data_IF_182154646218
#
_entry.id   IF_182154646218
#
_cell.length_a   1.000
_cell.length_b   1.000
_cell.length_c   1.000
_cell.angle_alpha   90.00
_cell.angle_beta   90.00
_cell.angle_gamma   90.00
#
_symmetry.space_group_name_H-M   'P 1'
#
loop_
_entity.id
_entity.type
_entity.pdbx_description
1 polymer ?
#
# COMPACT_ATOMS: atom_id res chain seq x y z
N UNK A 1 -37.21 20.94 17.74
CA UNK A 1 -36.88 19.86 17.03
C UNK A 1 -35.17 19.95 16.57
N UNK A 2 -35.25 19.35 17.39
CA UNK A 2 -33.47 19.68 17.67
C UNK A 2 -32.27 18.22 18.38
N UNK A 3 -33.41 17.20 18.63
CA UNK A 3 -32.22 16.07 18.91
C UNK A 3 -31.65 14.96 17.95
N UNK A 4 -32.74 15.08 16.52
CA UNK A 4 -32.94 13.96 15.54
C UNK A 4 -31.18 13.59 14.82
N UNK A 5 -30.32 15.06 14.77
CA UNK A 5 -29.42 14.81 14.22
C UNK A 5 -27.84 14.93 14.72
N UNK A 6 -27.46 14.94 15.82
CA UNK A 6 -26.55 15.03 16.47
C UNK A 6 -25.71 13.61 16.40
N UNK A 7 -26.32 12.66 16.67
CA UNK A 7 -26.09 11.34 16.26
C UNK A 7 -25.50 10.71 14.46
N UNK A 8 -26.31 11.44 13.90
CA UNK A 8 -25.94 11.26 12.43
C UNK A 8 -24.89 12.60 12.33
N UNK A 9 -24.84 13.40 12.22
CA UNK A 9 -23.45 13.92 12.14
C UNK A 9 -22.24 13.49 12.95
N UNK A 10 -22.13 13.25 14.16
CA UNK A 10 -21.11 12.22 14.72
C UNK A 10 -20.67 10.74 13.36
N UNK A 11 -22.00 10.36 12.94
CA UNK A 11 -21.70 9.26 12.06
C UNK A 11 -21.17 9.97 10.98
N UNK A 12 -21.69 10.93 10.29
CA UNK A 12 -20.86 11.16 9.29
C UNK A 12 -19.22 11.70 9.64
N UNK A 13 -19.45 12.05 10.27
CA UNK A 13 -17.59 13.04 10.84
C UNK A 13 -16.81 11.07 11.01
N UNK A 14 -17.31 10.10 11.16
CA UNK A 14 -15.97 9.08 11.37
C UNK A 14 -16.15 8.65 10.10
N UNK A 15 -14.84 7.49 10.16
CA UNK A 15 -14.54 6.81 8.96
C UNK A 15 -15.88 5.71 8.34
N UNK A 16 -16.82 5.34 9.52
CA UNK A 16 -17.30 4.10 9.40
C UNK A 16 -18.35 4.03 8.50
N UNK A 17 -18.88 4.87 7.86
CA UNK A 17 -19.64 5.19 6.84
C UNK A 17 -19.19 4.74 5.24
N UNK A 18 -16.99 5.41 5.26
CA UNK A 18 -16.49 4.86 4.41
C UNK A 18 -16.30 3.59 4.48
N UNK A 19 -15.88 3.30 5.29
CA UNK A 19 -15.18 1.90 5.63
C UNK A 19 -16.51 0.55 5.15
N UNK A 20 -17.83 1.10 5.66
CA UNK A 20 -18.70 -0.23 5.28
C UNK A 20 -18.84 -0.06 3.81
N UNK A 21 -18.60 1.13 2.80
CA UNK A 21 -19.33 1.19 1.24
C UNK A 21 -17.77 0.73 0.94
N UNK A 22 -16.43 0.92 0.90
CA UNK A 22 -15.21 0.58 0.76
C UNK A 22 -15.43 -1.51 0.76
N UNK A 23 -15.94 -1.61 2.36
CA UNK A 23 -16.07 -3.22 2.12
C UNK A 23 -17.42 -4.24 1.58
N UNK A 24 -17.96 -3.19 1.17
CA UNK A 24 -18.86 -3.78 0.18
C UNK A 24 -18.43 -4.11 -1.48
N UNK A 25 -17.68 -2.93 -1.43
CA UNK A 25 -17.17 -2.87 -3.05
C UNK A 25 -16.40 -3.99 -3.08
N UNK A 26 -15.30 -3.94 -2.22
CA UNK A 26 -13.96 -5.14 -1.90
C UNK A 26 -14.71 -6.60 -2.00
N UNK A 27 -16.29 -6.92 -1.04
CA UNK A 27 -16.79 -8.22 -1.21
C UNK A 27 -17.32 -8.32 -2.70
N UNK A 28 -17.47 -7.54 -3.26
CA UNK A 28 -18.62 -7.77 -4.47
C UNK A 28 -17.25 -8.04 -5.50
N UNK A 29 -16.19 -7.47 -5.06
CA UNK A 29 -14.83 -7.77 -5.91
C UNK A 29 -14.28 -9.14 -6.07
N UNK A 30 -14.42 -9.60 -4.81
CA UNK A 30 -13.87 -11.36 -4.12
C UNK A 30 -12.69 -11.26 -3.22
N UNK A 31 -13.12 -9.91 -2.50
CA UNK A 31 -11.82 -10.15 -1.61
C UNK A 31 -12.95 -10.76 0.16
N UNK A 32 -12.34 -11.00 0.66
CA UNK A 32 -12.66 -11.20 2.26
C UNK A 32 -11.99 -10.29 3.03
N UNK A 33 -13.15 -10.21 3.60
CA UNK A 33 -12.58 -8.07 4.34
C UNK A 33 -12.51 -8.53 5.96
N UNK A 34 -11.42 -8.07 6.63
CA UNK A 34 -11.40 -8.10 7.99
C UNK A 34 -11.49 -6.46 8.50
N UNK A 35 -12.08 -6.13 9.79
CA UNK A 35 -11.83 -4.51 9.71
C UNK A 35 -11.04 -4.43 11.10
N UNK A 36 -10.01 -3.34 11.07
CA UNK A 36 -9.42 -3.19 12.34
C UNK A 36 -7.97 -4.00 12.51
N UNK A 37 -7.16 -3.90 11.44
CA UNK A 37 -6.34 -4.77 11.22
C UNK A 37 -4.78 -4.41 12.15
N UNK A 38 -4.94 -5.37 13.58
CA UNK A 38 -4.14 -4.47 14.30
C UNK A 38 -2.97 -5.09 14.15
N UNK A 39 -1.81 -4.16 14.37
CA UNK A 39 -0.16 -4.45 14.67
C UNK A 39 -0.16 -3.84 15.84
N UNK A 40 1.13 -4.23 16.33
CA UNK A 40 2.08 -3.73 17.39
C UNK A 40 2.74 -2.90 17.57
N UNK A 41 2.97 -0.82 18.25
CA UNK A 41 3.48 -0.64 18.36
C UNK A 41 4.38 -0.44 19.69
N UNK A 42 5.49 -1.06 19.78
CA UNK A 42 6.32 -0.63 20.83
C UNK A 42 6.94 0.68 21.52
N UNK A 43 6.65 1.14 22.24
CA UNK A 43 6.74 2.49 22.05
C UNK A 43 7.23 2.23 23.97
N UNK A 44 8.34 2.83 24.17
CA UNK A 44 8.95 2.80 26.11
C UNK A 44 8.51 1.97 26.74
N UNK A 45 8.00 0.56 26.11
CA UNK A 45 7.46 -0.73 27.13
C UNK A 45 6.39 -0.87 26.89
N UNK A 46 5.43 -0.26 26.10
CA UNK A 46 3.74 -0.17 26.49
C UNK A 46 3.61 -0.58 24.73
N UNK A 47 2.83 -1.98 25.22
CA UNK A 47 2.03 -1.95 23.46
C UNK A 47 0.86 -1.13 23.68
N UNK A 48 1.02 -0.44 22.17
CA UNK A 48 -0.19 0.02 22.04
C UNK A 48 -0.95 -0.27 20.56
N UNK A 49 -2.22 -0.74 20.59
CA UNK A 49 -2.77 -1.76 19.85
C UNK A 49 -3.07 -0.08 18.42
N UNK A 50 -2.07 -0.71 17.40
CA UNK A 50 -2.97 0.47 16.39
C UNK A 50 -3.34 -0.11 15.57
N UNK A 51 -4.15 -0.16 14.51
CA UNK A 51 -5.04 -0.49 13.65
C UNK A 51 -5.22 0.34 12.33
N UNK A 52 -4.97 -0.09 10.74
CA UNK A 52 -5.76 0.32 9.94
C UNK A 52 -7.17 -0.60 9.83
N UNK A 53 -7.65 0.51 9.38
CA UNK A 53 -9.65 0.12 8.99
C UNK A 53 -9.75 -0.76 8.42
N UNK A 54 -9.15 -1.36 7.16
CA UNK A 54 -9.44 -2.14 6.34
C UNK A 54 -8.49 -3.12 6.16
N UNK A 55 -8.47 -4.05 6.05
CA UNK A 55 -7.37 -5.46 5.30
C UNK A 55 -8.63 -6.10 4.59
N UNK A 56 -7.94 -6.15 3.32
CA UNK A 56 -8.83 -7.46 2.43
C UNK A 56 -7.77 -8.04 1.88
N UNK A 57 -8.27 -9.43 1.72
CA UNK A 57 -7.50 -10.74 0.87
C UNK A 57 -8.36 -10.89 -0.11
N UNK A 58 -7.62 -11.33 -1.23
CA UNK A 58 -7.91 -12.13 -2.69
C UNK A 58 -7.32 -13.09 -3.01
N UNK A 59 -7.29 -14.32 -3.28
CA UNK A 59 -6.36 -15.21 -4.32
C UNK A 59 -6.55 -14.94 -5.96
N UNK A 60 -5.72 -15.36 -6.32
CA UNK A 60 -5.49 -15.63 -7.70
C UNK A 60 -5.86 -17.04 -8.50
N UNK A 61 -7.05 -16.98 -9.51
CA UNK A 61 -7.85 -16.60 -10.34
C UNK A 61 -8.76 -15.90 -9.69
N UNK A 62 -9.17 -14.66 -9.59
CA UNK A 62 -10.20 -14.01 -9.04
C UNK A 62 -11.02 -14.81 -8.82
N UNK A 63 -11.59 -15.35 -9.91
CA UNK A 63 -13.11 -15.70 -9.70
C UNK A 63 -13.89 -17.00 -8.83
N UNK A 64 -12.66 -17.43 -7.50
CA UNK A 64 -13.34 -17.79 -6.32
C UNK A 64 -12.74 -17.70 -5.38
N UNK A 65 -13.24 -17.54 -3.71
CA UNK A 65 -12.85 -17.35 -2.70
C UNK A 65 -11.89 -18.40 -2.04
N UNK A 66 -11.36 -19.10 -2.45
CA UNK A 66 -10.83 -20.26 -2.37
C UNK A 66 -8.55 -20.26 -2.60
N UNK A 67 -8.28 -20.84 -1.15
CA UNK A 67 -6.98 -20.85 -1.62
C UNK A 67 -6.59 -21.76 -2.02
N UNK A 68 -7.52 -23.13 -2.09
CA UNK A 68 -6.78 -24.51 -3.30
C UNK A 68 -6.88 -24.12 -4.63
N UNK A 69 -5.26 -24.10 -4.93
CA UNK A 69 -5.20 -23.67 -6.41
C UNK A 69 -4.67 -22.51 -6.96
N UNK A 70 -4.56 -21.58 -5.76
CA UNK A 70 -4.36 -20.27 -5.97
C UNK A 70 -3.05 -20.24 -6.24
N UNK A 71 -2.69 -18.93 -7.42
CA UNK A 71 -1.67 -18.59 -8.07
C UNK A 71 -0.91 -17.89 -7.14
N UNK A 72 -1.46 -17.07 -6.60
CA UNK A 72 -0.72 -15.72 -5.58
C UNK A 72 -1.90 -15.48 -4.63
N UNK A 73 -1.60 -14.84 -3.33
CA UNK A 73 -1.94 -13.93 -2.85
C UNK A 73 -2.54 -12.59 -2.95
N UNK A 74 -3.42 -11.40 -3.03
CA UNK A 74 -3.50 -9.94 -3.01
C UNK A 74 -3.96 -9.40 -1.46
N UNK A 75 -2.93 -8.64 -1.42
CA UNK A 75 -3.78 -8.07 -0.03
C UNK A 75 -3.70 -6.20 -0.08
N UNK A 76 -4.88 -6.07 0.08
CA UNK A 76 -5.36 -4.23 0.28
C UNK A 76 -5.28 -3.76 1.25
N UNK A 77 -4.55 -2.93 1.87
CA UNK A 77 -4.18 -2.20 3.26
C UNK A 77 -5.13 -1.14 3.52
N UNK A 78 -6.32 -0.89 4.07
CA UNK A 78 -7.02 0.32 3.59
C UNK A 78 -6.96 1.30 4.70
N UNK A 79 -6.44 2.91 4.77
CA UNK A 79 -7.15 3.90 5.70
C UNK A 79 -8.10 4.62 5.18
N UNK A 80 -9.26 4.69 5.91
CA UNK A 80 -10.62 5.44 5.36
C UNK A 80 -10.29 6.76 6.12
N UNK A 81 -10.71 7.52 4.99
CA UNK A 81 -10.68 9.11 5.91
C UNK A 81 -12.21 9.97 5.40
N UNK A 82 -13.19 9.78 5.96
CA UNK A 82 -14.42 10.52 6.09
C UNK A 82 -14.40 12.03 6.07
N UNK A 83 -14.76 12.87 4.96
CA UNK A 83 -14.67 14.21 5.12
C UNK A 83 -16.05 14.97 4.81
N UNK A 84 -16.20 16.24 5.34
CA UNK A 84 -17.35 16.76 4.69
C UNK A 84 -17.23 17.53 3.35
N UNK A 85 -18.28 17.31 2.84
CA UNK A 85 -18.19 17.81 1.36
C UNK A 85 -17.97 18.82 0.89
N UNK A 86 -17.76 20.08 1.57
CA UNK A 86 -16.73 21.69 1.61
C UNK A 86 -15.28 21.33 1.96
N UNK A 87 -14.73 19.95 2.07
CA UNK A 87 -13.49 19.93 2.19
C UNK A 87 -12.53 19.21 0.81
N UNK A 88 -11.70 20.04 0.65
CA UNK A 88 -11.06 19.78 -0.75
C UNK A 88 -9.39 19.32 0.03
N UNK A 89 -8.84 18.11 -1.08
CA UNK A 89 -7.51 17.63 -1.07
C UNK A 89 -6.60 18.31 -1.95
N UNK A 90 -5.77 19.61 -1.31
CA UNK A 90 -5.12 19.46 -2.61
C UNK A 90 -3.47 19.21 -2.73
N UNK A 91 -2.39 18.47 -3.58
CA UNK A 91 -1.50 17.66 -3.59
C UNK A 91 -0.64 18.30 -3.93
N UNK A 92 0.42 18.88 -4.13
CA UNK A 92 1.29 19.25 -4.37
C UNK A 92 2.18 18.43 -5.22
N UNK A 93 2.50 18.13 -7.16
CA UNK A 93 3.09 17.35 -7.85
C UNK A 93 4.44 17.27 -7.39
N UNK A 94 4.88 16.24 -7.88
CA UNK A 94 6.19 15.58 -8.65
C UNK A 94 7.31 16.93 -9.05
N UNK A 95 7.62 17.99 -8.50
CA UNK A 95 8.58 18.12 -9.24
C UNK A 95 9.54 18.10 -10.48
N UNK A 96 10.24 16.85 -9.94
CA UNK A 96 11.17 16.56 -10.39
C UNK A 96 10.55 15.78 -11.90
N UNK A 97 11.61 16.14 -13.20
CA UNK A 97 11.90 14.99 -14.09
C UNK A 97 11.26 13.25 -13.92
N UNK A 98 10.67 13.06 -14.55
CA UNK A 98 10.36 11.41 -14.35
C UNK A 98 11.55 10.75 -13.78
N UNK A 99 13.11 10.39 -14.69
CA UNK A 99 13.81 10.09 -14.46
C UNK A 99 14.81 10.25 -13.14
N UNK A 100 14.49 11.46 -12.42
CA UNK A 100 14.93 11.73 -11.06
C UNK A 100 13.79 12.05 -10.05
N UNK A 101 12.58 11.37 -10.57
CA UNK A 101 11.61 11.09 -9.68
C UNK A 101 12.13 10.12 -7.94
N UNK A 102 11.20 11.02 -6.80
CA UNK A 102 11.74 9.79 -6.21
C UNK A 102 10.94 8.60 -6.13
N UNK A 103 9.94 8.35 -6.60
CA UNK A 103 9.47 7.40 -6.45
C UNK A 103 9.73 6.30 -7.47
N UNK A 104 10.02 5.23 -6.94
CA UNK A 104 10.06 4.05 -7.74
C UNK A 104 9.52 3.41 -7.86
N UNK A 105 9.34 2.83 -9.53
CA UNK A 105 8.65 1.72 -10.52
C UNK A 105 8.19 0.37 -9.80
N UNK A 106 7.25 0.04 -9.98
CA UNK A 106 7.08 -0.97 -9.47
C UNK A 106 6.26 -1.45 -7.73
N UNK A 107 6.30 -0.34 -7.39
CA UNK A 107 6.14 -0.36 -5.35
C UNK A 107 4.97 0.13 -4.80
N UNK A 108 3.98 0.40 -6.05
CA UNK A 108 2.51 0.61 -5.53
C UNK A 108 2.04 -0.85 -5.12
N UNK A 109 1.72 -1.34 -5.84
CA UNK A 109 1.44 -3.00 -6.30
C UNK A 109 2.49 -3.74 -5.79
N UNK A 110 3.22 -4.12 -4.76
CA UNK A 110 4.05 -4.84 -4.34
C UNK A 110 4.15 -5.93 -4.53
N UNK A 111 4.76 -6.84 -5.63
CA UNK A 111 4.79 -8.13 -5.92
C UNK A 111 6.07 -8.94 -4.99
N UNK A 112 5.35 -9.48 -4.02
CA UNK A 112 6.53 -10.54 -3.47
C UNK A 112 6.41 -11.65 -4.15
N UNK A 113 7.06 -12.33 -5.18
CA UNK A 113 7.71 -13.18 -5.41
C UNK A 113 8.86 -13.71 -4.13
N UNK A 114 9.49 -12.84 -4.04
CA UNK A 114 10.93 -13.60 -3.30
C UNK A 114 10.95 -14.28 -2.32
N UNK A 115 10.03 -14.52 -1.14
CA UNK A 115 9.99 -15.73 -0.57
C UNK A 115 9.25 -16.89 -0.89
N UNK A 116 9.09 -17.02 -2.58
CA UNK A 116 8.22 -17.89 -2.97
C UNK A 116 9.26 -19.02 -4.19
N UNK A 117 8.81 -20.35 -4.63
CA UNK A 117 8.78 -21.30 -5.30
C UNK A 117 8.35 -20.99 -6.89
N UNK A 118 8.42 -19.32 -6.85
CA UNK A 118 7.70 -18.70 -8.18
C UNK A 118 8.75 -17.63 -8.56
N UNK A 119 9.01 -17.05 -9.93
CA UNK A 119 9.11 -15.93 -10.24
C UNK A 119 8.31 -15.55 -11.23
N UNK A 120 8.12 -13.97 -10.74
CA UNK A 120 7.30 -13.03 -11.89
C UNK A 120 8.10 -12.38 -12.52
N UNK A 121 8.00 -12.26 -13.92
CA UNK A 121 9.10 -11.75 -14.53
C UNK A 121 8.50 -10.06 -15.32
N UNK A 122 7.41 -10.20 -14.94
CA UNK A 122 6.38 -8.79 -15.47
C UNK A 122 6.87 -7.85 -14.96
N UNK A 123 6.76 -6.91 -15.79
CA UNK A 123 6.75 -5.15 -15.53
C UNK A 123 5.77 -4.51 -15.79
N UNK A 124 4.16 -5.28 -15.39
CA UNK A 124 3.26 -4.67 -15.42
C UNK A 124 2.52 -4.08 -14.07
N UNK A 125 3.28 -3.87 -12.74
CA UNK A 125 3.35 -3.11 -11.79
C UNK A 125 4.21 -1.63 -11.90
N UNK A 126 5.24 -1.81 -13.06
CA UNK A 126 5.98 -0.41 -13.37
C UNK A 126 5.46 0.10 -13.90
N UNK A 127 4.30 -0.22 -15.10
CA UNK A 127 3.62 0.11 -15.91
C UNK A 127 2.79 0.60 -15.50
N UNK A 128 1.83 0.18 -14.36
CA UNK A 128 0.82 0.32 -13.77
C UNK A 128 1.06 2.10 -12.83
N UNK A 129 1.98 1.99 -12.61
CA UNK A 129 3.27 2.87 -11.56
C UNK A 129 3.30 4.19 -12.60
N UNK A 130 3.69 3.89 -13.43
CA UNK A 130 4.81 4.94 -14.82
C UNK A 130 2.73 5.92 -15.27
N UNK A 131 1.64 5.60 -15.07
CA UNK A 131 0.30 5.91 -15.58
C UNK A 131 0.25 6.98 -14.29
N UNK A 132 0.52 6.73 -13.14
CA UNK A 132 0.05 7.20 -12.26
C UNK A 132 0.45 9.00 -11.93
N UNK A 133 -0.36 9.49 -11.36
CA UNK A 133 0.35 11.29 -11.10
C UNK A 133 1.17 10.67 -9.82
N UNK A 134 2.26 11.38 -9.86
CA UNK A 134 3.25 11.36 -8.48
C UNK A 134 2.76 12.57 -7.55
N UNK A 135 2.62 12.26 -6.80
CA UNK A 135 2.52 13.88 -5.53
C UNK A 135 3.79 13.54 -4.24
N UNK A 136 4.32 14.30 -3.64
CA UNK A 136 5.59 14.69 -2.40
C UNK A 136 4.43 14.84 -1.29
N UNK A 137 3.64 15.76 -1.10
CA UNK A 137 2.64 16.44 -0.25
C UNK A 137 1.05 16.37 -0.39
N UNK A 138 0.50 16.31 0.46
CA UNK A 138 -1.45 16.61 0.52
C UNK A 138 -1.50 17.52 1.61
N UNK A 139 -2.59 18.35 1.67
CA UNK A 139 -3.22 19.28 2.48
C UNK A 139 -4.46 18.64 2.12
N UNK A 140 -4.84 19.25 3.56
CA UNK A 140 -6.51 19.34 3.36
C UNK A 140 -6.96 20.90 3.68
N UNK A 141 -7.95 21.58 2.83
CA UNK A 141 -8.50 22.81 2.96
C UNK A 141 -9.69 22.96 3.13
N UNK A 142 -10.25 23.34 4.19
CA UNK A 142 -11.68 23.28 4.64
C UNK A 142 -12.21 24.79 3.60
N UNK A 143 -13.14 24.78 2.36
CA UNK A 143 -13.42 25.43 1.37
C UNK A 143 -14.50 26.46 1.84
N UNK A 144 -14.90 26.51 3.23
CA UNK A 144 -15.70 27.11 3.91
C UNK A 144 -15.06 28.82 4.08
N UNK A 145 -14.22 28.16 5.23
CA UNK A 145 -13.67 29.38 5.91
C UNK A 145 -11.63 29.26 6.10
N UNK A 146 -11.25 28.28 4.98
CA UNK A 146 -10.29 28.54 4.50
C UNK A 146 -8.68 28.06 5.38
N UNK A 147 -9.18 27.17 6.82
CA UNK A 147 -8.48 26.32 7.40
C UNK A 147 -7.68 25.36 6.69
N UNK A 148 -6.05 25.19 6.46
CA UNK A 148 -5.40 24.33 6.04
C UNK A 148 -4.98 23.52 6.87
N UNK A 149 -5.06 21.89 6.78
CA UNK A 149 -4.15 20.98 7.74
C UNK A 149 -3.37 20.13 6.76
N UNK A 150 -2.27 20.69 7.14
CA UNK A 150 -1.08 19.66 6.20
C UNK A 150 -1.36 17.97 7.60
N UNK A 151 -1.70 17.84 8.69
CA UNK A 151 -1.36 16.57 9.36
C UNK A 151 -2.57 15.40 8.96
N UNK A 152 -3.55 15.66 8.27
CA UNK A 152 -4.62 14.60 8.03
C UNK A 152 -4.32 13.91 7.19
N UNK A 153 -3.69 14.12 6.01
CA UNK A 153 -2.91 12.92 4.57
C UNK A 153 -1.92 12.27 5.89
N UNK A 154 -0.79 13.21 6.26
CA UNK A 154 0.14 12.43 6.54
C UNK A 154 0.10 11.32 7.69
N UNK A 155 -0.96 11.60 8.51
CA UNK A 155 -1.37 11.19 9.54
C UNK A 155 -2.18 9.60 9.40
N UNK A 156 -2.69 9.36 8.29
CA UNK A 156 -3.55 8.55 7.86
C UNK A 156 -1.88 7.37 6.59
N UNK A 157 -1.45 8.04 6.09
CA UNK A 157 0.39 7.32 5.44
C UNK A 157 0.96 6.93 6.44
N UNK A 158 0.71 7.66 7.63
CA UNK A 158 1.99 6.91 8.73
C UNK A 158 1.25 5.72 9.25
N UNK A 159 0.20 5.54 9.43
CA UNK A 159 -0.53 4.52 9.88
C UNK A 159 -0.50 3.45 8.85
N UNK A 160 -0.66 3.63 7.88
CA UNK A 160 -0.41 2.72 6.81
C UNK A 160 0.99 2.11 7.04
N UNK A 161 1.98 3.08 6.78
CA UNK A 161 3.60 3.07 6.75
C UNK A 161 3.99 2.08 8.01
N UNK A 162 3.13 2.42 8.99
CA UNK A 162 3.48 1.58 10.30
C UNK A 162 2.85 0.05 10.58
N UNK A 163 1.84 -0.41 9.85
CA UNK A 163 1.54 -1.37 9.58
C UNK A 163 2.01 -2.38 8.60
N UNK A 164 2.86 -1.67 7.74
CA UNK A 164 3.52 -2.83 6.36
C UNK A 164 4.36 -3.45 6.84
N UNK A 165 5.52 -3.11 7.69
CA UNK A 165 6.55 -4.30 7.85
C UNK A 165 5.75 -5.32 8.90
N UNK A 166 5.14 -5.27 9.56
CA UNK A 166 3.83 -6.40 10.34
C UNK A 166 3.24 -7.20 8.90
N UNK A 167 2.89 -6.46 8.52
CA UNK A 167 2.14 -7.23 7.01
C UNK A 167 3.21 -8.21 6.49
N UNK A 168 4.73 -7.38 5.68
CA UNK A 168 5.47 -8.58 5.58
C UNK A 168 6.12 -9.53 5.99
N UNK A 169 6.16 -9.33 7.68
CA UNK A 169 6.33 -10.42 7.86
C UNK A 169 5.37 -11.61 8.38
N UNK A 170 4.37 -11.40 8.64
CA UNK A 170 3.25 -12.38 8.46
C UNK A 170 2.96 -12.82 7.31
N UNK A 171 3.11 -12.32 6.34
CA UNK A 171 3.09 -13.14 5.26
C UNK A 171 3.97 -13.88 4.51
N UNK A 172 5.58 -13.26 4.79
CA UNK A 172 6.68 -14.11 4.60
C UNK A 172 6.78 -15.51 5.12
N UNK A 173 6.30 -15.41 6.67
CA UNK A 173 6.22 -16.52 7.67
C UNK A 173 5.03 -17.18 7.48
N UNK A 174 3.92 -16.91 6.81
CA UNK A 174 2.67 -17.51 6.22
C UNK A 174 3.00 -18.94 5.32
N UNK A 175 4.02 -18.26 3.98
CA UNK A 175 4.10 -18.36 3.04
C UNK A 175 5.52 -19.28 2.98
N UNK A 176 6.53 -18.94 3.39
CA UNK A 176 7.85 -19.49 3.42
C UNK A 176 7.90 -20.75 4.04
N UNK A 177 6.97 -20.89 5.58
CA UNK A 177 7.01 -21.97 6.66
C UNK A 177 6.26 -23.00 5.59
N UNK A 178 5.19 -22.71 4.81
CA UNK A 178 4.37 -23.55 4.34
C UNK A 178 5.13 -24.87 3.81
N UNK A 179 4.18 -25.67 3.10
CA UNK A 179 5.38 -26.62 2.22
C UNK A 179 5.53 -26.02 0.93
N UNK A 180 6.69 -26.32 0.60
CA UNK A 180 7.56 -25.68 -0.83
C UNK A 180 6.23 -25.50 -2.00
N UNK A 181 5.47 -26.77 -2.07
CA UNK A 181 4.40 -26.77 -3.08
C UNK A 181 3.11 -25.76 -3.40
N UNK A 182 3.26 -25.45 -1.85
CA UNK A 182 1.54 -24.65 -2.06
C UNK A 182 2.26 -23.29 -1.41
N UNK A 183 3.62 -22.55 -1.23
CA UNK A 183 4.16 -21.68 -1.31
C UNK A 183 3.93 -21.11 -2.54
N UNK A 184 3.03 -19.83 -2.61
CA UNK A 184 2.99 -19.01 -3.83
C UNK A 184 3.20 -17.58 -3.09
N UNK A 185 3.68 -16.35 -4.50
CA UNK A 185 3.64 -14.94 -4.26
C UNK A 185 2.66 -14.54 -3.43
N UNK A 186 2.68 -13.41 -2.96
CA UNK A 186 1.88 -12.75 -1.91
C UNK A 186 1.93 -10.74 -2.75
N UNK A 187 1.26 -10.65 -2.74
CA UNK A 187 1.43 -9.03 -3.24
C UNK A 187 0.09 -8.36 -2.29
N UNK A 188 0.95 -6.87 -1.76
CA UNK A 188 0.20 -5.71 -1.33
C UNK A 188 0.06 -4.34 -1.56
N UNK A 189 -0.85 -3.67 -1.58
CA UNK A 189 -0.91 -2.75 -1.98
C UNK A 189 -1.50 -1.79 -1.01
N UNK A 190 -1.09 -1.07 -0.28
CA UNK A 190 -1.44 0.11 0.94
C UNK A 190 -1.91 1.29 0.04
N UNK A 191 -3.29 1.37 0.77
CA UNK A 191 -4.18 2.84 0.02
C UNK A 191 -5.29 3.52 1.45
N UNK A 192 -4.65 4.51 1.13
CA UNK A 192 -5.25 5.81 1.57
C UNK A 192 -6.96 6.23 0.89
N UNK A 193 -7.73 5.67 1.86
CA UNK A 193 -9.29 6.15 1.06
C UNK A 193 -10.25 7.44 1.53
N UNK A 194 -10.35 8.14 0.61
CA UNK A 194 -11.38 9.37 1.11
C UNK A 194 -12.34 9.32 0.34
N UNK A 195 -13.40 10.05 0.85
CA UNK A 195 -14.73 10.43 0.21
C UNK A 195 -15.37 11.57 -0.76
N UNK A 196 -13.87 12.08 -0.72
CA UNK A 196 -13.83 14.03 -1.30
C UNK A 196 -12.58 14.07 -2.51
N UNK A 197 -12.57 14.65 -3.26
CA UNK A 197 -12.08 15.00 -4.38
C UNK A 197 -10.70 15.06 -4.34
N UNK A 198 -9.88 14.26 -4.90
CA UNK A 198 -8.62 14.86 -5.00
C UNK A 198 -8.37 15.94 -6.23
N UNK A 199 -7.40 17.15 -5.30
CA UNK A 199 -6.74 18.59 -6.45
C UNK A 199 -5.75 17.95 -6.27
N UNK A 200 -4.55 17.84 -7.79
CA UNK A 200 -3.66 17.71 -8.05
C UNK A 200 -3.13 19.19 -8.67
N UNK A 201 -2.40 19.67 -7.84
CA UNK A 201 -1.97 21.46 -8.95
C UNK A 201 -0.93 20.85 -9.63
N UNK A 202 -1.32 22.17 -10.90
CA UNK A 202 -0.85 22.05 -11.87
C UNK A 202 0.94 22.33 -12.10
N UNK A 203 1.87 21.60 -12.35
CA UNK A 203 2.94 21.32 -12.08
C UNK A 203 3.89 22.88 -12.32
N UNK A 204 3.33 23.80 -13.06
CA UNK A 204 3.65 25.09 -13.94
C UNK A 204 2.90 26.49 -12.60
N UNK A 205 2.12 25.94 -11.67
CA UNK A 205 1.53 27.16 -10.81
C UNK A 205 2.59 27.59 -9.90
N UNK A 206 2.44 29.05 -10.24
CA UNK A 206 3.04 29.71 -9.63
C UNK A 206 2.70 30.62 -8.36
N UNK A 207 3.59 31.28 -7.33
CA UNK A 207 2.48 31.84 -6.66
C UNK A 207 1.24 33.20 -6.65
N UNK A 208 2.05 33.73 -7.48
CA UNK A 208 0.96 34.92 -8.24
C UNK A 208 -0.08 34.43 -8.89
N UNK A 209 -0.03 32.96 -9.59
CA UNK A 209 -1.35 32.54 -9.60
C UNK A 209 -2.02 32.01 -8.43
N UNK A 210 -1.67 31.64 -7.67
CA UNK A 210 -2.49 31.01 -6.33
C UNK A 210 -3.30 32.25 -5.90
N UNK A 211 -2.67 33.87 -5.81
CA UNK A 211 -2.96 34.45 -5.24
C UNK A 211 -3.98 35.60 -6.51
N UNK A 212 -4.15 35.35 -7.18
CA UNK A 212 -5.11 35.84 -8.12
C UNK A 212 -6.31 34.94 -8.44
N UNK A 213 -6.30 33.63 -8.28
CA UNK A 213 -7.39 32.66 -8.54
C UNK A 213 -8.56 32.86 -7.46
N UNK A 214 -9.87 32.62 -8.24
CA UNK A 214 -10.48 33.00 -7.42
C UNK A 214 -11.47 31.26 -7.02
N UNK A 215 -11.46 30.48 -8.01
CA UNK A 215 -11.45 29.12 -7.82
C UNK A 215 -10.11 28.17 -7.68
N UNK A 216 -9.77 27.23 -6.40
CA UNK A 216 -8.89 26.03 -6.38
C UNK A 216 -8.64 25.30 -7.96
N UNK A 217 -9.70 25.01 -9.55
CA UNK A 217 -9.81 24.04 -10.09
C UNK A 217 -8.82 25.41 -10.96
N UNK A 218 -8.78 26.37 -11.00
CA UNK A 218 -7.93 27.49 -11.60
C UNK A 218 -6.33 27.23 -11.60
N UNK A 219 -5.96 26.84 -10.52
CA UNK A 219 -4.65 26.44 -10.24
C UNK A 219 -4.31 24.47 -10.40
N UNK A 220 -5.41 23.59 -10.09
CA UNK A 220 -5.02 21.87 -9.79
C UNK A 220 -6.52 21.34 -10.62
N UNK A 221 -6.07 20.16 -11.22
CA UNK A 221 -6.81 19.40 -11.60
C UNK A 221 -7.15 18.20 -10.82
N UNK A 222 -8.56 17.85 -11.25
CA UNK A 222 -9.45 16.61 -9.95
C UNK A 222 -8.51 15.15 -10.51
N UNK A 223 -8.40 14.74 -9.87
CA UNK A 223 -7.81 13.26 -10.34
C UNK A 223 -8.19 12.19 -9.58
N UNK A 224 -8.56 10.65 -10.41
CA UNK A 224 -9.54 9.72 -9.67
C UNK A 224 -8.29 9.00 -8.19
N UNK A 225 -7.09 8.93 -8.43
CA UNK A 225 -5.97 8.23 -7.66
C UNK A 225 -4.79 8.88 -7.88
N UNK A 226 -3.79 8.34 -7.63
CA UNK A 226 -2.69 9.27 -7.47
C UNK A 226 -1.48 8.58 -6.36
N UNK A 227 -0.25 8.46 -6.51
CA UNK A 227 1.00 8.34 -6.01
C UNK A 227 1.79 8.94 -5.34
N UNK A 228 1.17 8.76 -3.68
CA UNK A 228 1.87 9.42 -2.68
C UNK A 228 3.31 8.93 -2.20
N UNK A 229 4.52 9.55 -2.34
CA UNK A 229 5.75 8.66 -1.79
C UNK A 229 6.31 9.44 -0.66
N UNK A 230 6.35 9.13 1.02
CA UNK A 230 6.87 9.47 1.82
C UNK A 230 7.78 8.95 2.26
N UNK A 231 8.72 9.52 3.13
CA UNK A 231 10.09 9.44 3.29
C UNK A 231 9.63 8.56 4.97
N UNK A 232 10.65 8.01 5.64
CA UNK A 232 10.67 6.99 6.60
C UNK A 232 11.81 8.10 7.90
N UNK A 233 11.22 7.95 9.11
CA UNK A 233 11.99 8.40 10.17
C UNK A 233 12.99 7.52 10.97
N UNK A 234 13.65 8.16 11.78
CA UNK A 234 14.74 7.05 12.74
C UNK A 234 13.81 5.73 13.75
N UNK A 235 12.28 6.49 13.63
CA UNK A 235 11.37 5.83 15.20
C UNK A 235 11.15 4.62 14.22
N UNK A 236 10.37 4.78 12.68
CA UNK A 236 10.09 4.25 11.59
C UNK A 236 10.67 2.99 11.58
N UNK A 237 12.11 3.67 10.99
CA UNK A 237 13.20 2.23 11.15
C UNK A 237 13.46 1.39 12.19
N UNK A 238 13.09 1.79 13.12
CA UNK A 238 13.60 1.03 14.45
C UNK A 238 12.92 0.02 14.39
N UNK A 239 11.53 0.58 14.40
CA UNK A 239 10.58 -0.35 14.55
C UNK A 239 10.37 -1.47 13.56
N UNK A 240 10.59 -0.74 12.35
CA UNK A 240 10.77 -2.07 11.49
C UNK A 240 11.96 -3.03 11.22
N UNK A 241 13.00 -2.63 11.93
CA UNK A 241 14.36 -3.46 12.51
C UNK A 241 13.51 -4.77 13.29
N UNK A 242 12.70 -4.23 14.65
CA UNK A 242 12.65 -5.27 15.64
C UNK A 242 11.38 -6.06 14.97
N UNK A 243 10.24 -5.42 14.25
CA UNK A 243 9.33 -6.03 13.57
C UNK A 243 9.78 -7.63 12.86
N UNK A 244 10.92 -7.12 11.85
CA UNK A 244 11.71 -8.23 11.06
C UNK A 244 12.34 -8.90 11.46
N UNK A 245 12.95 -8.71 12.33
CA UNK A 245 13.71 -9.48 13.23
C UNK A 245 13.01 -10.91 13.31
N UNK A 246 11.81 -10.58 13.80
CA UNK A 246 11.07 -12.21 13.51
C UNK A 246 11.50 -13.00 12.56
N UNK A 247 11.46 -12.79 11.10
CA UNK A 247 12.47 -13.54 10.32
C UNK A 247 13.47 -14.11 10.13
N UNK A 248 14.78 -13.71 11.47
CA UNK A 248 15.99 -14.46 11.49
C UNK A 248 15.51 -15.58 12.04
N UNK A 249 14.37 -16.12 12.40
CA UNK A 249 14.70 -17.78 12.47
C UNK A 249 14.86 -18.54 11.27
N UNK A 250 14.02 -17.97 10.13
CA UNK A 250 13.80 -18.37 9.13
C UNK A 250 15.74 -19.21 8.65
N UNK A 251 16.38 -18.17 8.72
CA UNK A 251 18.34 -18.72 8.59
C UNK A 251 18.08 -20.04 8.60
N UNK A 252 17.66 -20.57 10.28
CA UNK A 252 18.04 -21.89 10.27
C UNK A 252 16.07 -23.22 9.61
N UNK A 253 15.61 -22.66 8.98
CA UNK A 253 14.35 -23.50 8.42
C UNK A 253 14.61 -23.83 7.15
N UNK A 254 14.38 -25.42 7.32
CA UNK A 254 14.54 -26.59 6.26
C UNK A 254 13.64 -25.62 4.46
N UNK A 255 12.90 -25.64 5.01
CA UNK A 255 11.52 -24.73 3.85
C UNK A 255 12.26 -23.43 3.48
N UNK A 256 12.81 -22.93 4.31
CA UNK A 256 13.08 -21.18 3.65
C UNK A 256 14.79 -21.61 2.88
N UNK A 257 15.47 -22.21 3.48
CA UNK A 257 16.93 -22.88 2.59
C UNK A 257 16.25 -23.67 1.74
N UNK A 258 15.18 -24.17 1.36
CA UNK A 258 15.08 -24.88 -0.02
C UNK A 258 14.22 -23.66 -1.42
N UNK A 259 13.72 -22.66 -0.52
CA UNK A 259 13.14 -21.35 -1.10
C UNK A 259 14.79 -20.60 -1.71
N UNK A 260 15.59 -20.44 -0.88
CA UNK A 260 16.34 -20.08 -0.91
C UNK A 260 17.76 -20.55 -1.56
N UNK A 261 17.72 -21.92 -1.56
CA UNK A 261 18.55 -22.50 -3.22
C UNK A 261 18.03 -22.51 -4.38
N UNK A 262 16.54 -22.77 -4.66
CA UNK A 262 16.25 -22.69 -5.65
C UNK A 262 16.13 -21.23 -6.30
N UNK A 263 16.13 -20.47 -5.62
CA UNK A 263 16.26 -18.85 -6.37
C UNK A 263 17.84 -18.62 -7.01
N UNK A 264 18.92 -19.25 -5.48
CA UNK A 264 20.25 -19.02 -5.94
C UNK A 264 20.49 -20.02 -7.36
N UNK A 265 20.07 -20.88 -7.47
CA UNK A 265 20.28 -21.81 -8.65
C UNK A 265 19.66 -20.84 -10.04
N UNK A 266 18.17 -20.22 -10.20
CA UNK A 266 17.90 -19.39 -10.84
C UNK A 266 18.98 -17.97 -11.10
N UNK A 267 19.03 -17.09 -10.12
CA UNK A 267 19.65 -15.79 -9.93
C UNK A 267 20.85 -15.73 -9.77
N UNK A 268 21.89 -15.15 -11.20
CA UNK A 268 22.77 -14.54 -11.22
C UNK A 268 23.53 -13.56 -9.64
N UNK A 269 23.17 -12.96 -9.24
CA UNK A 269 23.13 -12.12 -8.24
C UNK A 269 22.02 -12.66 -6.56
N UNK A 270 23.08 -12.38 -5.26
CA UNK A 270 22.47 -12.66 -4.21
C UNK A 270 21.68 -11.47 -4.08
N UNK A 271 21.31 -10.31 -4.58
CA UNK A 271 20.49 -9.26 -3.97
C UNK A 271 18.75 -9.64 -4.03
N UNK A 272 18.12 -10.81 -4.31
CA UNK A 272 16.85 -11.26 -5.03
C UNK A 272 16.82 -12.67 -3.91
N UNK A 273 17.71 -12.72 -3.60
CA UNK A 273 17.74 -13.87 -1.94
C UNK A 273 16.76 -13.64 -1.18
N UNK A 274 15.68 -14.51 -0.43
CA UNK A 274 15.09 -14.63 0.61
C UNK A 274 15.99 -13.85 2.02
N UNK A 275 17.44 -14.38 2.29
CA UNK A 275 18.23 -14.27 3.20
C UNK A 275 18.82 -12.87 3.17
N UNK A 276 19.35 -12.49 1.51
CA UNK A 276 19.60 -11.02 1.82
C UNK A 276 19.04 -10.30 2.00
N UNK A 277 17.50 -10.42 1.35
CA UNK A 277 16.42 -9.68 2.00
C UNK A 277 16.43 -9.41 3.76
N UNK A 278 15.73 -10.18 4.16
CA UNK A 278 15.76 -10.08 5.50
C UNK A 278 16.96 -9.38 5.84
N UNK A 279 18.11 -9.86 5.81
CA UNK A 279 19.52 -8.98 6.63
C UNK A 279 19.35 -7.53 6.03
N UNK A 280 19.17 -7.50 4.81
CA UNK A 280 18.98 -5.85 4.38
C UNK A 280 17.87 -5.39 5.17
N UNK A 281 17.19 -5.61 5.70
CA UNK A 281 16.07 -5.19 6.26
C UNK A 281 16.27 -5.22 7.67
N UNK A 282 16.87 -6.35 8.39
CA UNK A 282 17.34 -5.57 9.88
C UNK A 282 18.29 -5.04 9.92
N UNK A 283 19.16 -4.40 8.54
CA UNK A 283 20.02 -4.08 8.98
C UNK A 283 19.67 -1.82 8.26
N UNK A 284 18.54 -2.29 7.90
CA UNK A 284 17.28 -1.43 7.62
C UNK A 284 17.89 -0.30 6.33
N UNK A 285 18.71 -1.55 5.30
CA UNK A 285 19.12 -1.09 4.28
C UNK A 285 17.52 0.05 3.05
N UNK A 286 18.44 1.06 2.97
CA UNK A 286 17.52 1.94 2.39
C UNK A 286 17.32 1.73 0.74
N UNK A 287 17.21 0.61 0.09
CA UNK A 287 16.54 0.37 -1.25
C UNK A 287 15.62 -0.80 -1.11
N UNK A 288 15.79 -1.61 0.36
CA UNK A 288 14.43 -2.26 0.44
C UNK A 288 13.35 -1.66 1.58
N UNK A 289 14.03 -0.82 2.25
CA UNK A 289 12.85 -0.08 3.07
C UNK A 289 12.37 0.96 2.03
N UNK A 290 12.54 1.34 0.79
CA UNK A 290 11.92 2.28 0.31
C UNK A 290 10.90 1.32 -0.74
N UNK A 291 11.23 0.21 -1.41
CA UNK A 291 10.76 -0.66 -1.72
C UNK A 291 9.29 -1.08 -1.21
N UNK A 292 9.60 -1.69 -0.12
CA UNK A 292 8.48 -2.24 0.73
C UNK A 292 7.54 -1.34 1.56
N UNK A 293 8.10 -0.16 1.95
CA UNK A 293 7.44 1.05 2.63
C UNK A 293 7.11 2.52 2.60
N UNK A 294 7.89 2.89 1.29
CA UNK A 294 7.48 4.49 0.73
C UNK A 294 5.97 4.60 0.35
N UNK A 295 5.84 4.12 -0.50
CA UNK A 295 4.61 4.46 -1.74
C UNK A 295 3.59 3.97 -1.18
N UNK A 296 2.08 4.89 -1.26
CA UNK A 296 0.84 4.95 -1.48
C UNK A 296 -0.05 5.47 -2.04
N UNK A 297 -1.31 4.36 -2.11
CA UNK A 297 -2.07 5.32 -2.92
C UNK A 297 -3.13 6.08 -1.89
N UNK A 298 -3.30 7.00 -2.90
CA UNK A 298 -4.65 8.04 -2.22
C UNK A 298 -5.45 7.91 -3.59
N UNK A 299 -6.73 7.30 -2.94
CA UNK A 299 -8.00 6.97 -3.88
C UNK A 299 -8.89 7.83 -3.28
N UNK A 300 -9.61 8.21 -4.18
CA UNK A 300 -11.21 8.65 -3.80
C UNK A 300 -12.13 7.54 -4.28
N UNK A 301 -13.32 8.08 -3.33
CA UNK A 301 -14.02 6.70 -3.09
C UNK A 301 -14.60 6.80 -4.62
N UNK A 302 -15.42 7.24 -5.16
CA UNK A 302 -16.27 7.51 -6.27
C UNK A 302 -15.32 6.76 -7.06
N UNK A 303 -13.80 6.66 -7.34
CA UNK A 303 -13.13 5.69 -8.36
C UNK A 303 -13.01 4.65 -7.46
N UNK A 304 -13.00 4.20 -6.61
CA UNK A 304 -12.28 2.91 -6.13
C UNK A 304 -12.91 1.70 -6.74
N UNK A 305 -14.03 1.51 -6.65
CA UNK A 305 -14.25 0.22 -7.63
C UNK A 305 -13.37 -0.32 -8.91
N UNK A 306 -13.02 0.94 -9.67
CA UNK A 306 -12.51 1.31 -10.67
C UNK A 306 -10.91 0.50 -10.62
N UNK A 307 -10.82 1.37 -9.53
CA UNK A 307 -9.10 1.55 -8.54
C UNK A 307 -8.96 -0.58 -8.50
N UNK A 308 -10.02 -0.62 -7.68
CA UNK A 308 -9.43 -2.41 -7.21
C UNK A 308 -9.52 -3.34 -8.32
N UNK A 309 -10.16 -2.48 -9.71
CA UNK A 309 -10.61 -3.58 -10.80
C UNK A 309 -9.16 -3.49 -11.41
N UNK A 310 -8.62 -2.00 -11.93
CA UNK A 310 -6.97 -2.01 -12.47
C UNK A 310 -5.50 -2.81 -11.64
N UNK A 311 -5.93 -2.66 -10.44
CA UNK A 311 -5.22 -3.51 -9.48
C UNK A 311 -5.10 -4.80 -9.72
N UNK A 312 -6.67 -5.53 -9.96
CA UNK A 312 -6.78 -6.87 -10.43
C UNK A 312 -6.48 -7.36 -11.33
N UNK A 313 -6.50 -6.76 -12.76
CA UNK A 313 -6.38 -6.89 -14.30
C UNK A 313 -4.47 -6.55 -14.27
N UNK A 314 -3.66 -5.73 -13.17
CA UNK A 314 -2.43 -5.59 -13.59
C UNK A 314 -1.77 -7.01 -12.56
N UNK A 315 -2.56 -7.47 -11.65
CA UNK A 315 -2.05 -8.68 -10.52
C UNK A 315 -2.36 -9.68 -12.16
N UNK A 316 -3.48 -9.70 -12.28
CA UNK A 316 -3.55 -11.00 -13.36
C UNK A 316 -2.14 -10.68 -14.76
N UNK A 317 -2.23 -9.63 -15.25
CA UNK A 317 -1.05 -9.71 -16.06
C UNK A 317 0.16 -9.96 -15.71
N UNK A 318 0.17 -9.57 -14.65
CA UNK A 318 2.07 -9.63 -14.30
C UNK A 318 2.10 -11.32 -13.95
N UNK A 319 1.00 -12.22 -13.03
CA UNK A 319 0.88 -13.54 -13.08
C UNK A 319 0.94 -14.59 -14.69
N UNK A 320 0.08 -14.18 -15.48
CA UNK A 320 1.05 -14.49 -16.75
C UNK A 320 2.34 -15.34 -17.26
N UNK A 321 3.20 -13.87 -16.26
CA UNK A 321 4.89 -14.79 -16.88
C UNK A 321 5.50 -15.40 -15.49
N UNK A 322 4.55 -16.18 -14.68
CA UNK A 322 5.05 -16.26 -13.52
C UNK A 322 5.25 -18.42 -14.06
N UNK A 323 6.93 -18.53 -13.24
CA UNK A 323 7.56 -19.42 -13.53
C UNK A 323 8.18 -20.36 -12.44
N UNK A 324 7.53 -21.52 -12.18
CA UNK A 324 7.79 -22.54 -10.90
C UNK A 324 9.19 -22.96 -11.05
N UNK A 325 9.78 -22.41 -9.84
CA UNK A 325 11.34 -22.89 -9.98
C UNK A 325 11.36 -25.16 -9.44
N UNK A 326 11.24 -25.68 -10.50
CA UNK A 326 12.23 -26.99 -10.00
C UNK A 326 13.48 -26.71 -9.89
N UNK A 327 13.62 -28.16 -8.77
CA UNK A 327 14.81 -28.62 -8.77
C UNK A 327 15.41 -29.00 -10.13
N UNK A 328 16.75 -28.23 -10.59
CA UNK A 328 17.40 -29.38 -11.82
C UNK A 328 17.85 -30.09 -11.03
N UNK A 329 17.80 -31.62 -11.32
CA UNK A 329 17.94 -32.99 -10.96
C UNK A 329 19.20 -33.26 -11.88
#
# INVERSE_FOLDING_TARGET
MSDNLKWKAGLLSSSMPLELEASRTLVSKGFAVSSNYKYDQSESGFINDFSVDIHAKAYTPFSGSQKKGATAQLELLIECRQRHPKTAWLFMPDANISASSPAAPGNMIRMVDKFSSYIIESNAGAEFDAKLPVCQKGIEIDMEDGEADESAVRQGVDRLQNALPHLLTENVLAYIEANPAENIPFLFCPIFLTNIPLLLLNKDTDIKEIEACSDIREIAAEVPYLMMKTDYNSDFKSRCVNEIQRLEELHTSEEAMIIERKRAAYYESPFNLPFTIIDALIAADRYYMNAFFTQFVICSHSHFPDFVETVKDTVESALETRKYLGFKC
#
